data_IF_120965554630
#
_entry.id   IF_120965554630
#
_cell.length_a   1.000
_cell.length_b   1.000
_cell.length_c   1.000
_cell.angle_alpha   90.00
_cell.angle_beta   90.00
_cell.angle_gamma   90.00
#
_symmetry.space_group_name_H-M   'P 1'
#
loop_
_entity.id
_entity.type
_entity.pdbx_description
1 polymer ?
#
# COMPACT_ATOMS: atom_id res chain seq x y z
N UNK A 1 -16.41 31.35 7.28
CA UNK A 1 -15.57 32.90 7.68
C UNK A 1 -15.72 32.64 8.74
N UNK A 2 -15.34 33.37 9.62
CA UNK A 2 -14.97 33.27 11.00
C UNK A 2 -14.02 31.81 11.61
N UNK A 3 -13.18 32.01 12.48
CA UNK A 3 -12.58 32.97 13.33
C UNK A 3 -11.04 32.96 13.36
N UNK A 4 -10.01 34.09 13.09
CA UNK A 4 -8.61 34.07 13.31
C UNK A 4 -8.50 34.75 14.93
N UNK A 5 -7.93 33.80 15.89
CA UNK A 5 -7.59 34.53 17.21
C UNK A 5 -7.14 33.59 18.30
N UNK A 6 -5.74 33.64 18.43
CA UNK A 6 -5.09 33.18 19.91
C UNK A 6 -5.69 33.50 21.56
N UNK A 7 -5.37 32.25 21.71
CA UNK A 7 -5.00 32.47 23.25
C UNK A 7 -3.47 31.73 23.51
N UNK A 8 -2.65 32.62 24.19
CA UNK A 8 -1.62 31.71 24.48
C UNK A 8 -1.09 31.50 25.89
N UNK A 9 -0.66 30.42 26.19
CA UNK A 9 -0.09 29.74 27.35
C UNK A 9 -1.14 29.69 28.73
N UNK A 10 -0.64 28.06 29.50
CA UNK A 10 -0.56 27.49 30.36
C UNK A 10 0.74 26.59 30.86
N UNK A 11 1.34 26.54 30.76
CA UNK A 11 2.46 25.46 31.25
C UNK A 11 2.14 25.27 33.31
N UNK A 12 2.18 24.40 33.73
CA UNK A 12 2.50 23.52 35.16
C UNK A 12 2.12 22.23 34.60
N UNK A 13 3.36 21.49 35.52
CA UNK A 13 4.02 20.19 35.30
C UNK A 13 2.90 19.36 36.68
N UNK A 14 2.48 18.29 36.15
CA UNK A 14 3.14 16.56 36.83
C UNK A 14 2.73 15.38 36.30
N UNK A 15 3.57 14.75 36.46
CA UNK A 15 3.42 13.38 35.94
C UNK A 15 2.85 12.29 35.78
N UNK A 16 2.33 11.49 34.79
CA UNK A 16 1.75 10.23 34.52
C UNK A 16 1.99 10.05 33.03
N UNK A 17 3.36 8.53 33.14
CA UNK A 17 3.40 7.47 32.12
C UNK A 17 2.77 6.53 32.13
N UNK A 18 1.78 5.63 31.40
CA UNK A 18 1.76 5.51 29.82
C UNK A 18 1.14 5.02 28.99
N UNK A 19 1.65 5.68 27.84
CA UNK A 19 0.56 4.47 26.68
C UNK A 19 1.29 5.84 25.17
N UNK A 20 2.77 4.67 25.01
CA UNK A 20 3.27 5.03 23.59
C UNK A 20 2.64 3.97 23.00
N UNK A 21 2.40 3.97 21.54
CA UNK A 21 1.95 4.70 20.08
C UNK A 21 0.94 4.72 20.00
N UNK A 22 0.57 6.05 19.66
CA UNK A 22 -0.85 5.95 18.63
C UNK A 22 -0.94 4.93 17.83
N UNK A 23 -2.28 4.63 17.32
CA UNK A 23 -2.10 3.69 16.02
C UNK A 23 -1.71 4.67 14.83
N UNK A 24 -0.64 3.93 14.58
CA UNK A 24 0.15 4.40 13.12
C UNK A 24 -0.56 4.26 12.24
N UNK A 25 -1.45 5.04 11.74
CA UNK A 25 -2.57 5.15 10.17
C UNK A 25 -1.26 4.61 9.13
N UNK A 26 -0.95 4.02 8.69
CA UNK A 26 -0.32 4.35 7.17
C UNK A 26 -1.10 4.19 6.29
N UNK A 27 -2.31 5.02 5.69
CA UNK A 27 -2.38 5.20 4.25
C UNK A 27 -1.62 4.61 3.54
N UNK A 28 -1.12 3.58 2.36
CA UNK A 28 -0.05 3.33 1.93
C UNK A 28 -0.33 3.87 0.44
N UNK A 29 -0.11 5.29 0.36
CA UNK A 29 -0.15 6.28 -0.71
C UNK A 29 0.69 5.99 -1.84
N UNK A 30 0.07 6.43 -2.79
CA UNK A 30 1.17 5.07 -4.44
C UNK A 30 2.31 6.24 -4.59
N UNK A 31 3.13 6.14 -3.53
CA UNK A 31 4.15 6.95 -4.03
C UNK A 31 5.42 5.66 -4.88
N UNK A 32 5.57 5.23 -6.29
CA UNK A 32 6.34 4.70 -6.58
C UNK A 32 7.48 4.91 -6.81
N UNK A 33 8.55 4.26 -5.45
CA UNK A 33 9.55 3.46 -6.18
C UNK A 33 9.32 2.27 -5.53
N UNK A 34 9.02 1.22 -6.19
CA UNK A 34 8.71 0.09 -6.14
C UNK A 34 10.33 -0.74 -5.85
N UNK A 35 10.33 -0.31 -4.52
CA UNK A 35 11.07 -2.07 -4.06
C UNK A 35 10.21 -2.82 -3.87
N UNK A 36 10.93 -4.32 -4.65
CA UNK A 36 9.43 -5.26 -5.05
C UNK A 36 8.60 -6.00 -4.29
N UNK A 37 7.36 -6.47 -4.59
CA UNK A 37 6.43 -7.01 -4.08
C UNK A 37 6.99 -7.59 -2.85
N UNK A 38 6.62 -7.58 -1.63
CA UNK A 38 7.11 -8.19 0.19
C UNK A 38 5.93 -8.88 0.07
N UNK A 39 4.70 -8.34 0.34
CA UNK A 39 3.16 -9.47 0.67
C UNK A 39 2.46 -9.63 -1.28
N UNK A 40 1.95 -10.24 -1.32
CA UNK A 40 1.07 -10.49 -1.96
C UNK A 40 -0.78 -10.20 -1.56
N UNK A 41 -1.79 -10.13 -2.34
CA UNK A 41 -2.90 -10.00 -2.23
C UNK A 41 -3.31 -11.25 -3.09
N UNK A 42 -4.75 -11.86 -2.68
CA UNK A 42 -5.36 -12.73 -3.39
C UNK A 42 -7.08 -12.49 -3.52
N UNK A 43 -6.97 -11.16 -3.70
CA UNK A 43 -8.33 -10.70 -3.89
C UNK A 43 -8.04 -10.22 -5.91
N UNK A 44 -8.96 -10.45 -6.03
CA UNK A 44 -9.21 -10.54 -7.70
C UNK A 44 -9.08 -8.83 -7.54
N UNK A 45 -8.44 -8.56 -9.04
CA UNK A 45 -8.61 -7.25 -9.61
C UNK A 45 -9.51 -6.76 -10.68
N UNK A 46 -10.38 -5.96 -10.39
CA UNK A 46 -11.52 -5.62 -11.04
C UNK A 46 -11.37 -4.25 -11.86
N UNK A 47 -10.32 -3.31 -11.57
CA UNK A 47 -9.55 -2.07 -12.06
C UNK A 47 -8.91 -2.64 -13.46
N UNK A 48 -8.87 -1.93 -14.71
CA UNK A 48 -8.40 -1.59 -15.78
C UNK A 48 -6.64 -2.11 -15.50
N UNK A 49 -6.42 -2.93 -16.10
CA UNK A 49 -4.90 -3.46 -16.04
C UNK A 49 -4.95 -2.84 -17.25
N UNK A 50 -3.56 -2.50 -17.13
CA UNK A 50 -2.99 -1.36 -18.67
C UNK A 50 -1.58 -2.37 -18.93
N UNK A 51 -1.11 -3.13 -18.09
CA UNK A 51 0.09 -4.30 -18.28
C UNK A 51 0.11 -4.74 -16.96
N UNK A 52 1.12 -5.64 -17.14
CA UNK A 52 2.04 -6.86 -16.00
C UNK A 52 3.64 -7.31 -16.19
N UNK A 53 4.01 -7.60 -14.81
CA UNK A 53 5.23 -8.32 -15.36
C UNK A 53 5.64 -9.40 -14.00
N UNK A 54 6.27 -10.28 -14.52
CA UNK A 54 6.40 -11.49 -13.42
C UNK A 54 7.27 -11.05 -12.24
N UNK A 55 7.50 -10.55 -10.86
CA UNK A 55 8.95 -10.75 -10.09
C UNK A 55 8.73 -12.21 -9.56
N UNK A 56 9.73 -12.49 -10.02
CA UNK A 56 10.65 -13.93 -9.17
C UNK A 56 11.19 -13.90 -8.05
N UNK A 57 11.01 -14.64 -7.06
CA UNK A 57 11.37 -14.99 -5.91
C UNK A 57 12.68 -14.32 -5.65
N UNK A 58 13.25 -13.43 -4.38
CA UNK A 58 14.38 -12.60 -4.33
C UNK A 58 14.54 -11.61 -2.91
N UNK A 59 14.48 -12.70 -1.58
CA UNK A 59 14.81 -12.00 -0.85
C UNK A 59 15.16 -10.77 -0.31
N UNK A 60 14.66 -9.48 0.21
CA UNK A 60 12.86 -9.62 0.86
C UNK A 60 11.79 -10.19 0.13
N UNK A 61 12.20 -9.76 -1.28
CA UNK A 61 10.41 -10.21 -2.72
C UNK A 61 10.41 -11.66 -2.63
N UNK A 62 8.56 -11.23 -2.29
CA UNK A 62 7.94 -12.80 -2.79
C UNK A 62 7.62 -12.93 -4.36
N UNK A 63 7.57 -14.11 -4.49
CA UNK A 63 6.96 -14.42 -5.59
C UNK A 63 5.40 -13.81 -6.30
N UNK A 64 5.35 -12.74 -7.17
CA UNK A 64 4.70 -12.34 -7.38
C UNK A 64 3.93 -12.11 -9.07
N UNK A 65 2.77 -11.45 -9.59
CA UNK A 65 2.34 -10.91 -10.51
C UNK A 65 2.08 -9.92 -10.72
N UNK A 66 2.71 -9.16 -10.75
CA UNK A 66 2.82 -7.41 -10.57
C UNK A 66 1.79 -6.74 -11.55
N UNK A 67 0.10 -6.15 -11.17
CA UNK A 67 -0.36 -5.66 -12.14
C UNK A 67 -0.15 -4.01 -12.63
N UNK A 68 0.30 -3.21 -13.60
CA UNK A 68 -0.13 -2.08 -13.60
C UNK A 68 -1.39 -1.30 -13.87
N UNK A 69 -1.97 -0.55 -13.04
CA UNK A 69 -2.62 -0.16 -12.93
C UNK A 69 -3.07 1.29 -13.57
N UNK A 70 -3.62 1.99 -13.76
CA UNK A 70 -4.32 3.80 -13.81
C UNK A 70 -3.62 3.75 -12.79
N UNK A 71 -4.28 3.77 -11.62
CA UNK A 71 -4.09 3.70 -10.16
C UNK A 71 -2.53 3.50 -8.96
N UNK A 72 -1.99 2.45 -10.29
CA UNK A 72 -0.92 2.06 -9.48
C UNK A 72 -0.20 0.98 -9.34
N UNK A 73 0.55 0.23 -8.64
CA UNK A 73 0.75 -1.12 -8.99
C UNK A 73 0.11 -2.14 -8.19
N UNK A 74 -0.46 -3.49 -8.83
CA UNK A 74 -0.96 -4.30 -7.59
C UNK A 74 0.13 -5.64 -7.59
N UNK A 75 0.36 -6.12 -6.40
CA UNK A 75 1.19 -7.39 -6.04
C UNK A 75 0.03 -8.44 -5.72
N UNK A 76 -0.17 -9.16 -7.09
CA UNK A 76 -1.03 -10.47 -7.07
C UNK A 76 -0.32 -12.30 -6.85
N UNK A 77 -1.20 -12.61 -6.14
CA UNK A 77 -0.56 -14.06 -5.56
C UNK A 77 -0.26 -14.92 -6.61
N UNK A 78 0.63 -14.98 -7.56
CA UNK A 78 0.52 -16.04 -8.79
C UNK A 78 0.36 -17.12 -9.11
N UNK A 79 -0.45 -18.19 -8.14
CA UNK A 79 -1.33 -18.99 -8.28
C UNK A 79 -2.79 -19.02 -8.55
N UNK A 80 -3.55 -17.87 -8.19
CA UNK A 80 -4.53 -17.43 -8.21
C UNK A 80 -5.15 -18.21 -10.12
N UNK A 81 -6.32 -18.30 -9.60
CA UNK A 81 -6.73 -18.93 -11.00
C UNK A 81 -6.99 -17.41 -12.16
N UNK A 82 -7.39 -16.21 -11.33
CA UNK A 82 -7.82 -15.42 -12.36
C UNK A 82 -6.68 -14.55 -12.91
N UNK A 83 -5.60 -14.92 -12.36
CA UNK A 83 -4.04 -14.29 -12.42
C UNK A 83 -4.09 -14.74 -13.59
N UNK A 84 -4.37 -16.14 -14.31
CA UNK A 84 -3.40 -16.57 -15.32
C UNK A 84 -4.50 -16.14 -16.51
N UNK A 85 -5.77 -15.98 -16.26
CA UNK A 85 -6.79 -15.27 -17.23
C UNK A 85 -6.41 -14.18 -17.10
N UNK A 86 -6.35 -13.32 -16.54
CA UNK A 86 -5.65 -11.88 -16.73
C UNK A 86 -4.61 -12.24 -17.39
N UNK A 87 -3.05 -12.21 -17.09
CA UNK A 87 -2.23 -12.32 -18.23
C UNK A 87 -1.87 -12.92 -19.53
N UNK A 88 -3.55 -13.60 -19.92
CA UNK A 88 -3.48 -14.09 -21.02
C UNK A 88 -4.64 -13.29 -22.04
N UNK A 89 -4.78 -12.10 -21.80
CA UNK A 89 -4.97 -10.74 -21.83
C UNK A 89 -4.27 -10.31 -22.95
N UNK A 90 -2.97 -10.10 -22.52
CA UNK A 90 -1.81 -9.57 -22.94
C UNK A 90 -1.13 -10.16 -23.63
N UNK A 91 -1.18 -11.40 -23.80
CA UNK A 91 -0.57 -12.86 -24.96
C UNK A 91 -1.19 -12.74 -26.20
#
# INVERSE_FOLDING_TARGET
>A
MVDLGAILLAAISLPVKPFLCKAMMMALDGEKLVSCCKTVSRKEVTDPITGYWIQNYNAPCVPAVIFEMEKGLFCSYHRQPWVHRKIQQFE
#
